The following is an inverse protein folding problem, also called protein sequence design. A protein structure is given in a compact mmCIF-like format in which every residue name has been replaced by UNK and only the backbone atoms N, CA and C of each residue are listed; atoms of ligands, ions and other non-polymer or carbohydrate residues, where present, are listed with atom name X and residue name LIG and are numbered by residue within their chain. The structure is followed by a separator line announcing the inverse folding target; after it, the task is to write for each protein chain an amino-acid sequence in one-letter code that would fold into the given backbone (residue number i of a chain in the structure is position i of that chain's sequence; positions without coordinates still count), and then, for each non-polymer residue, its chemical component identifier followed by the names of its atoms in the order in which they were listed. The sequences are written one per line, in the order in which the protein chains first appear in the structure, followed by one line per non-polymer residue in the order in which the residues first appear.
data_IF_229321012637
#
_entry.id   IF_229321012637
#
_cell.length_a   1.000
_cell.length_b   1.000
_cell.length_c   1.000
_cell.angle_alpha   90.00
_cell.angle_beta   90.00
_cell.angle_gamma   90.00
#
_symmetry.space_group_name_H-M   'P 1'
#
loop_
_entity.id
_entity.type
_entity.pdbx_description
1 polymer ?
#
# COMPACT_ATOMS: atom_id res chain seq x y z
N UNK A 1 2.44 -13.48 6.81
CA UNK A 1 2.37 -12.39 7.63
C UNK A 1 1.26 -11.46 7.41
N UNK A 2 -0.03 -11.34 7.98
CA UNK A 2 -1.03 -10.42 7.56
C UNK A 2 -0.65 -8.76 7.65
N UNK A 3 -0.84 -8.03 5.98
CA UNK A 3 -0.54 -7.23 6.13
C UNK A 3 -0.79 -5.97 7.33
N UNK A 4 -1.82 -5.89 7.50
CA UNK A 4 -2.43 -5.58 8.92
C UNK A 4 -2.44 -5.91 9.97
N UNK A 5 -1.03 -7.01 10.15
CA UNK A 5 -0.25 -6.70 11.62
C UNK A 5 1.08 -6.42 11.35
N UNK A 6 1.59 -6.19 10.44
CA UNK A 6 2.98 -5.39 9.51
C UNK A 6 2.87 -4.07 10.11
N UNK A 7 1.65 -3.19 9.52
CA UNK A 7 1.13 -1.91 9.83
C UNK A 7 0.58 -1.57 11.00
N UNK A 8 0.31 -2.44 12.24
CA UNK A 8 0.22 -2.27 13.72
C UNK A 8 1.64 -2.50 14.25
N UNK A 9 2.56 -3.35 14.18
CA UNK A 9 4.09 -3.34 14.51
C UNK A 9 4.81 -1.88 13.90
N UNK A 10 4.68 -1.43 12.84
CA UNK A 10 5.40 -0.33 12.08
C UNK A 10 4.92 1.05 12.75
N UNK A 11 3.34 1.27 13.63
CA UNK A 11 3.21 2.23 13.78
C UNK A 11 3.21 1.87 15.39
N UNK A 12 3.79 1.10 16.01
CA UNK A 12 4.09 0.85 17.47
C UNK A 12 5.48 0.97 17.67
N UNK A 13 6.40 0.56 16.46
CA UNK A 13 7.82 1.33 16.83
C UNK A 13 7.80 2.37 16.38
N UNK A 14 6.75 3.07 15.42
CA UNK A 14 6.67 4.84 15.29
C UNK A 14 7.06 5.80 16.48
N UNK A 15 5.73 4.99 17.11
CA UNK A 15 5.57 5.48 18.08
C UNK A 15 6.75 5.44 19.71
N UNK A 16 7.22 4.09 19.90
CA UNK A 16 8.02 4.04 20.73
C UNK A 16 9.44 5.20 19.98
N UNK A 17 9.82 5.30 18.89
CA UNK A 17 10.78 6.65 18.40
C UNK A 17 10.70 7.48 18.58
N UNK A 18 9.30 8.19 18.56
CA UNK A 18 8.81 9.35 19.13
C UNK A 18 9.32 9.32 20.57
N UNK A 19 8.49 8.55 21.25
CA UNK A 19 8.83 9.01 22.65
C UNK A 19 9.67 9.04 23.02
N UNK A 20 11.03 8.26 22.75
CA UNK A 20 12.43 7.91 22.98
C UNK A 20 13.05 9.41 22.69
N UNK A 21 12.82 9.52 21.90
CA UNK A 21 13.40 11.00 21.51
C UNK A 21 12.94 12.22 21.73
N UNK A 22 11.56 12.36 22.21
CA UNK A 22 11.19 13.52 22.80
C UNK A 22 11.72 13.17 24.03
N UNK A 23 11.93 11.97 25.36
CA UNK A 23 11.92 12.01 26.41
C UNK A 23 13.40 11.93 27.02
N UNK A 24 14.02 10.98 25.74
CA UNK A 24 15.91 11.02 26.31
C UNK A 24 16.61 11.95 25.38
N UNK A 25 16.27 11.86 23.68
CA UNK A 25 17.47 12.58 23.05
C UNK A 25 17.36 14.38 23.18
N UNK A 26 15.67 14.38 23.17
CA UNK A 26 15.38 16.13 23.23
C UNK A 26 16.05 16.79 24.55
N UNK A 27 16.31 16.12 25.66
CA UNK A 27 16.70 17.15 26.74
C UNK A 27 18.58 16.91 26.91
N UNK A 28 19.09 16.52 25.92
CA UNK A 28 20.65 16.18 25.51
C UNK A 28 20.65 17.39 24.37
N UNK A 29 21.58 18.06 24.25
CA UNK A 29 21.65 19.66 23.69
C UNK A 29 22.69 19.17 22.69
N UNK A 30 23.86 17.74 22.86
CA UNK A 30 24.77 17.62 21.47
C UNK A 30 23.84 16.65 20.50
N UNK A 31 22.94 16.42 21.52
CA UNK A 31 21.73 14.89 20.18
C UNK A 31 20.60 16.05 19.76
N UNK A 32 20.68 17.32 20.07
CA UNK A 32 19.20 17.95 19.52
C UNK A 32 18.93 17.55 18.03
N UNK A 33 20.06 18.04 16.82
CA UNK A 33 19.31 17.56 15.59
C UNK A 33 19.03 16.44 15.52
N UNK A 34 20.05 15.58 15.98
CA UNK A 34 19.68 13.99 15.75
C UNK A 34 18.26 13.42 16.76
N UNK A 35 17.87 14.05 17.71
CA UNK A 35 16.69 14.31 17.77
C UNK A 35 15.82 14.77 16.83
N UNK A 36 15.51 15.51 16.42
CA UNK A 36 14.55 16.06 15.10
C UNK A 36 14.16 15.08 14.01
N UNK A 37 15.16 14.40 13.78
CA UNK A 37 15.54 13.45 12.58
C UNK A 37 14.85 12.39 12.89
N UNK A 38 15.12 11.67 14.36
CA UNK A 38 14.00 10.54 14.95
C UNK A 38 12.99 11.00 15.21
N UNK A 39 12.87 11.63 15.56
CA UNK A 39 10.75 12.27 15.24
C UNK A 39 10.52 12.64 14.46
N UNK A 40 10.85 13.01 12.91
CA UNK A 40 10.28 12.87 12.01
C UNK A 40 10.52 11.70 11.28
N UNK A 41 11.12 10.67 11.68
CA UNK A 41 11.19 8.94 10.97
C UNK A 41 10.16 8.55 12.06
N UNK A 42 9.71 9.02 12.81
CA UNK A 42 8.67 8.33 13.76
C UNK A 42 7.61 9.06 13.58
N UNK A 43 7.16 9.99 13.41
CA UNK A 43 5.86 10.49 12.59
C UNK A 43 5.68 10.08 11.53
N UNK A 44 6.32 9.42 10.54
CA UNK A 44 6.58 9.04 9.07
C UNK A 44 5.77 7.46 9.15
N UNK A 45 6.82 7.02 10.34
CA UNK A 45 6.60 5.66 10.35
C UNK A 45 4.95 5.18 11.15
N UNK A 46 4.40 5.95 11.82
CA UNK A 46 3.28 6.14 12.56
C UNK A 46 2.34 6.35 11.27
N UNK A 47 2.08 6.93 10.57
CA UNK A 47 1.85 8.06 9.52
C UNK A 47 1.39 6.68 8.35
N UNK A 48 2.43 6.05 8.46
CA UNK A 48 2.28 4.64 6.89
C UNK A 48 2.02 3.50 7.53
N UNK A 49 2.30 2.85 8.66
CA UNK A 49 2.04 1.97 10.05
C UNK A 49 0.44 2.30 9.74
N UNK A 50 0.32 3.12 10.22
CA UNK A 50 -1.37 3.97 10.38
C UNK A 50 -2.25 3.69 8.76
N UNK A 51 -2.34 4.35 7.88
CA UNK A 51 -2.67 3.60 6.75
C UNK A 51 -2.60 2.57 6.53
N UNK A 52 -1.79 1.75 6.51
CA UNK A 52 -1.61 0.11 6.48
C UNK A 52 -2.74 -0.73 7.10
N UNK A 53 -2.74 -0.53 8.61
CA UNK A 53 -3.41 -0.60 9.28
C UNK A 53 -5.13 0.24 9.29
N UNK A 54 -5.55 1.12 8.97
CA UNK A 54 -6.88 1.59 8.50
C UNK A 54 -7.70 0.80 6.98
N UNK A 55 -6.78 -0.15 6.24
CA UNK A 55 -7.84 -0.44 5.08
C UNK A 55 -8.06 0.59 4.03
N UNK A 56 -6.88 1.61 3.71
CA UNK A 56 -7.50 2.36 2.41
C UNK A 56 -6.94 1.41 1.12
N UNK A 57 -7.36 0.39 1.47
CA UNK A 57 -6.98 -0.85 0.15
C UNK A 57 -8.09 -1.85 0.03
N UNK A 58 -9.49 -1.09 0.04
CA UNK A 58 -10.46 -1.55 -0.10
C UNK A 58 -10.93 -1.61 -1.45
N UNK A 59 -9.96 -0.45 -2.46
CA UNK A 59 -9.90 0.15 -3.70
C UNK A 59 -9.05 0.17 -4.63
N UNK A 60 -7.91 -0.87 -4.34
CA UNK A 60 -6.41 -1.35 -4.54
C UNK A 60 -6.19 -2.55 -4.98
N UNK A 61 -6.79 -3.53 -4.98
CA UNK A 61 -7.61 -4.72 -5.42
C UNK A 61 -7.77 -4.17 -6.86
N UNK A 62 -6.68 -4.18 -7.92
CA UNK A 62 -6.71 -4.45 -9.02
C UNK A 62 -7.10 -5.60 -9.34
N UNK A 63 -8.29 -6.10 -9.93
CA UNK A 63 -8.48 -7.42 -10.14
C UNK A 63 -7.23 -8.11 -10.69
N UNK A 64 -6.51 -9.06 -9.97
CA UNK A 64 -5.67 -10.19 -10.26
C UNK A 64 -6.27 -11.15 -10.74
N UNK A 65 -7.26 -11.57 -11.38
CA UNK A 65 -7.63 -12.47 -12.31
C UNK A 65 -7.40 -11.69 -13.52
N UNK A 66 -6.83 -12.24 -14.67
CA UNK A 66 -6.97 -12.32 -16.12
C UNK A 66 -8.69 -12.54 -16.21
N UNK A 67 -9.48 -11.34 -17.14
CA UNK A 67 -10.32 -12.12 -18.00
C UNK A 67 -10.58 -13.13 -18.32
N UNK A 68 -11.11 -14.33 -18.25
CA UNK A 68 -11.17 -15.81 -18.35
C UNK A 68 -11.69 -15.82 -19.81
N UNK A 69 -12.32 -14.60 -19.93
CA UNK A 69 -12.58 -15.16 -21.79
C UNK A 69 -11.66 -14.41 -22.71
N UNK A 70 -10.40 -13.59 -22.16
CA UNK A 70 -9.86 -13.51 -23.12
C UNK A 70 -8.22 -13.40 -22.55
N UNK A 71 -8.04 -14.73 -21.43
CA UNK A 71 -7.15 -14.84 -20.89
C UNK A 71 -5.82 -13.65 -20.79
N UNK A 72 -6.19 -12.63 -20.25
CA UNK A 72 -5.66 -11.82 -20.13
C UNK A 72 -4.84 -10.97 -21.41
N UNK A 73 -5.16 -11.42 -22.91
CA UNK A 73 -4.83 -10.60 -23.69
C UNK A 73 -5.57 -9.29 -23.99
N UNK A 74 -6.75 -9.06 -23.26
CA UNK A 74 -7.46 -7.83 -24.09
C UNK A 74 -8.18 -7.78 -25.31
N UNK A 75 -7.71 -8.69 -25.88
CA UNK A 75 -8.41 -9.24 -27.07
C UNK A 75 -8.46 -10.10 -27.81
N UNK A 76 -9.64 -10.69 -29.01
CA UNK A 76 -10.10 -11.85 -28.93
C UNK A 76 -10.18 -11.85 -30.44
N UNK A 77 -9.80 -13.19 -31.41
CA UNK A 77 -10.13 -12.95 -32.54
C UNK A 77 -11.08 -13.41 -33.19
N UNK A 78 -11.65 -12.61 -34.24
CA UNK A 78 -12.72 -12.29 -34.59
C UNK A 78 -12.84 -12.57 -36.34
N UNK A 79 -13.70 -12.23 -36.91
CA UNK A 79 -13.79 -12.86 -38.55
C UNK A 79 -12.68 -11.86 -39.52
N UNK A 80 -12.85 -10.67 -38.77
CA UNK A 80 -11.70 -9.58 -39.66
C UNK A 80 -10.54 -9.62 -39.11
N UNK A 81 -10.13 -9.60 -38.27
CA UNK A 81 -8.85 -9.81 -37.22
C UNK A 81 -9.16 -9.82 -36.04
N UNK A 82 -8.14 -9.40 -34.96
CA UNK A 82 -7.76 -9.15 -33.78
C UNK A 82 -9.43 -7.78 -33.50
N UNK A 83 -10.28 -8.16 -32.17
CA UNK A 83 -11.44 -7.44 -31.66
C UNK A 83 -10.84 -7.18 -30.88
N UNK A 84 -11.21 -5.83 -29.63
CA UNK A 84 -11.62 -5.34 -28.22
C UNK A 84 -12.50 -6.60 -27.85
N UNK A 85 -11.75 -7.10 -26.56
CA UNK A 85 -12.55 -7.93 -25.68
C UNK A 85 -13.88 -7.07 -25.34
N UNK A 86 -14.94 -7.93 -25.53
CA UNK A 86 -16.22 -7.04 -25.25
C UNK A 86 -16.54 -7.49 -23.59
N UNK A 87 -15.84 -8.26 -23.14
CA UNK A 87 -16.18 -8.50 -21.35
C UNK A 87 -15.80 -7.54 -20.23
N UNK A 88 -14.12 -6.98 -20.90
CA UNK A 88 -13.22 -6.46 -20.06
C UNK A 88 -12.82 -5.13 -20.45
N UNK A 89 -13.48 -5.14 -22.08
CA UNK A 89 -13.39 -4.14 -22.39
C UNK A 89 -12.26 -3.40 -23.03
N UNK A 90 -11.03 -4.54 -23.05
CA UNK A 90 -9.78 -4.56 -23.76
C UNK A 90 -8.85 -3.88 -22.40
N UNK A 91 -9.00 -4.30 -21.18
CA UNK A 91 -8.23 -4.25 -19.99
C UNK A 91 -7.42 -5.59 -19.81
N UNK A 92 -8.11 -6.80 -21.00
CA UNK A 92 -7.53 -7.87 -19.78
C UNK A 92 -7.83 -8.46 -18.82
N UNK A 93 -8.54 -7.98 -18.01
CA UNK A 93 -8.61 -8.17 -16.32
C UNK A 93 -9.97 -8.35 -16.20
N UNK A 94 -10.20 -9.53 -15.45
CA UNK A 94 -11.54 -9.57 -15.20
C UNK A 94 -12.05 -8.51 -14.20
N UNK A 95 -13.84 -8.45 -14.23
CA UNK A 95 -14.40 -7.68 -13.39
C UNK A 95 -14.68 -7.81 -12.51
N UNK A 96 -14.82 -7.01 -11.59
CA UNK A 96 -15.39 -7.12 -9.64
C UNK A 96 -16.37 -8.01 -9.76
N UNK A 97 -17.63 -8.24 -10.83
CA UNK A 97 -18.51 -8.71 -11.11
C UNK A 97 -18.44 -10.35 -11.22
N UNK A 98 -17.22 -11.05 -11.70
CA UNK A 98 -16.97 -12.31 -12.05
C UNK A 98 -16.48 -13.12 -11.39
#
# INVERSE_FOLDING_TARGET
MNRRSKGMFLSLAGVFVLVSSILILLPVPELYLLSLICMFVGVVLIGVGGAMVKEYDNNLDEPDEDCYYCNGMGRIEGPDGFETCPRCGGTGLARSDD
#
